data_IF_583299898866
#
_entry.id   IF_583299898866
#
_cell.length_a   1.000
_cell.length_b   1.000
_cell.length_c   1.000
_cell.angle_alpha   90.00
_cell.angle_beta   90.00
_cell.angle_gamma   90.00
#
_symmetry.space_group_name_H-M   'P 1'
#
loop_
_entity.id
_entity.type
_entity.pdbx_description
1 polymer ?
#
# COMPACT_ATOMS: atom_id res chain seq x y z
N UNK A 1 -16.50 2.46 0.39
CA UNK A 1 -15.84 3.00 1.50
C UNK A 1 -14.30 2.50 1.11
N UNK A 2 -13.04 3.33 1.32
CA UNK A 2 -11.94 2.68 1.58
C UNK A 2 -10.78 2.84 2.30
N UNK A 3 -10.64 1.98 2.88
CA UNK A 3 -9.74 2.11 4.28
C UNK A 3 -8.43 2.64 3.84
N UNK A 4 -8.20 3.48 5.30
CA UNK A 4 -7.14 3.85 5.21
C UNK A 4 -5.90 3.84 5.93
N UNK A 5 -4.96 3.16 5.66
CA UNK A 5 -3.39 2.85 6.25
C UNK A 5 -2.70 3.79 5.87
N UNK A 6 -2.65 5.12 7.13
CA UNK A 6 -1.72 6.48 7.34
C UNK A 6 -0.58 5.69 7.53
N UNK A 7 0.74 5.73 6.81
CA UNK A 7 2.40 5.65 7.13
C UNK A 7 3.07 6.58 7.85
N UNK A 8 3.27 6.35 9.09
CA UNK A 8 3.71 7.50 9.64
C UNK A 8 5.40 7.11 10.35
N UNK A 9 5.66 8.25 10.75
CA UNK A 9 6.74 8.26 11.98
C UNK A 9 6.72 7.78 12.99
N UNK A 10 7.48 7.12 14.03
CA UNK A 10 7.06 6.32 15.05
C UNK A 10 6.33 7.64 16.27
N UNK A 11 7.00 9.07 16.23
CA UNK A 11 6.36 9.85 17.31
C UNK A 11 5.17 9.97 16.60
N UNK A 12 4.30 9.97 15.99
CA UNK A 12 3.36 10.52 15.44
C UNK A 12 2.21 9.62 15.19
N UNK A 13 2.59 8.16 15.29
CA UNK A 13 1.44 6.85 15.30
C UNK A 13 0.49 7.06 15.90
N UNK A 14 0.08 7.54 17.44
CA UNK A 14 -0.78 7.85 18.31
C UNK A 14 -1.13 9.21 18.49
N UNK A 15 -1.10 10.02 17.64
CA UNK A 15 -1.08 11.32 17.64
C UNK A 15 -2.10 11.92 16.40
N UNK A 16 -2.63 10.96 15.19
CA UNK A 16 -4.13 11.26 14.45
C UNK A 16 -5.01 11.40 15.23
N UNK A 17 -5.96 12.28 14.70
CA UNK A 17 -7.13 12.29 15.02
C UNK A 17 -8.18 10.72 15.01
N UNK A 18 -8.44 10.11 15.94
CA UNK A 18 -9.14 8.59 15.76
C UNK A 18 -10.60 8.75 15.28
N UNK A 19 -11.51 9.78 14.95
CA UNK A 19 -12.62 9.83 13.85
C UNK A 19 -11.97 9.32 12.50
N UNK A 20 -10.37 9.10 11.85
CA UNK A 20 -10.29 8.72 10.75
C UNK A 20 -9.21 8.01 10.42
N UNK A 21 -8.86 7.25 12.01
CA UNK A 21 -8.35 6.12 11.91
C UNK A 21 -9.05 4.40 11.50
N UNK A 22 -9.27 4.05 10.43
CA UNK A 22 -10.23 3.19 9.66
C UNK A 22 -9.36 1.67 10.13
N UNK A 23 -8.94 1.58 11.35
CA UNK A 23 -8.02 0.21 11.65
C UNK A 23 -7.09 -0.36 10.80
N UNK A 24 -7.01 0.01 9.57
CA UNK A 24 -6.21 -0.52 9.04
C UNK A 24 -4.56 -0.34 8.91
N UNK A 25 -3.75 -1.16 9.33
CA UNK A 25 -2.06 -0.73 9.64
C UNK A 25 -1.53 -1.23 8.24
N UNK A 26 -0.13 -0.17 8.03
CA UNK A 26 0.82 -0.78 6.83
C UNK A 26 2.10 -0.82 8.24
N UNK A 27 2.39 -2.18 8.36
CA UNK A 27 3.88 -2.13 8.71
C UNK A 27 4.87 -2.62 7.57
N UNK A 28 6.09 -1.63 7.55
CA UNK A 28 7.14 -2.04 6.43
C UNK A 28 8.02 -3.48 7.43
N UNK A 29 8.48 -4.02 6.19
CA UNK A 29 9.40 -5.20 7.02
C UNK A 29 10.60 -4.58 7.22
N UNK A 30 11.18 -3.77 6.54
CA UNK A 30 12.56 -3.01 6.75
C UNK A 30 13.04 -2.02 7.72
N UNK A 31 11.80 -1.37 8.36
CA UNK A 31 11.91 -0.81 9.63
C UNK A 31 11.64 -2.16 11.01
N UNK A 32 10.46 -2.97 10.94
CA UNK A 32 10.02 -3.85 11.64
C UNK A 32 11.23 -4.45 12.08
N UNK A 33 12.15 -5.29 11.01
CA UNK A 33 13.74 -5.72 11.20
C UNK A 33 14.65 -4.57 12.16
N UNK A 34 14.45 -3.28 12.09
CA UNK A 34 15.34 -2.42 12.74
C UNK A 34 15.09 -1.55 13.64
N UNK A 35 13.77 -1.44 14.09
CA UNK A 35 13.29 -0.95 15.04
C UNK A 35 12.25 -1.80 15.69
N UNK A 36 12.68 -2.34 16.72
CA UNK A 36 11.91 -3.12 18.07
C UNK A 36 10.56 -2.28 19.06
N UNK A 37 10.79 -0.77 18.71
CA UNK A 37 10.24 0.01 19.01
C UNK A 37 8.84 0.37 18.29
N UNK A 38 9.20 0.20 16.81
CA UNK A 38 8.47 0.64 15.53
C UNK A 38 7.45 -1.35 15.74
N UNK A 39 8.12 -2.14 15.82
CA UNK A 39 7.44 -3.50 15.65
C UNK A 39 6.48 -3.64 16.85
N UNK A 40 6.90 -3.27 17.95
CA UNK A 40 5.92 -2.92 19.61
C UNK A 40 4.41 -2.41 19.12
N UNK A 41 4.51 -1.28 18.65
CA UNK A 41 3.55 -0.14 18.61
C UNK A 41 2.46 -1.04 17.07
N UNK A 42 3.02 -1.85 16.49
CA UNK A 42 1.71 -2.76 15.36
C UNK A 42 1.46 -3.54 15.77
N UNK A 43 2.05 -4.33 17.03
CA UNK A 43 1.84 -5.15 17.70
C UNK A 43 0.85 -4.99 18.57
N UNK A 44 1.18 -3.87 19.16
CA UNK A 44 -0.40 -3.48 19.86
C UNK A 44 -1.73 -3.04 19.44
N UNK A 45 -1.20 -1.82 18.14
CA UNK A 45 -2.49 -1.63 17.08
C UNK A 45 -3.24 -3.42 17.03
N UNK A 46 -2.78 -4.12 16.76
CA UNK A 46 -3.31 -5.17 16.25
C UNK A 46 -3.79 -6.16 17.39
N UNK A 47 -3.27 -6.24 18.59
CA UNK A 47 -4.02 -6.25 19.87
C UNK A 47 -5.43 -5.63 20.16
N UNK A 48 -5.62 -4.55 19.69
CA UNK A 48 -6.44 -3.35 19.72
C UNK A 48 -7.52 -3.55 18.63
N UNK A 49 -7.45 -4.70 18.09
CA UNK A 49 -8.58 -4.63 16.85
C UNK A 49 -7.55 -4.29 15.48
N UNK A 50 -6.66 -3.37 16.02
CA UNK A 50 -6.61 -3.39 14.08
C UNK A 50 -6.01 -4.62 12.96
N UNK A 51 -6.06 -4.07 11.72
CA UNK A 51 -6.21 -4.87 10.68
C UNK A 51 -4.32 -4.90 10.39
N UNK A 52 -3.70 -5.89 10.42
CA UNK A 52 -2.29 -5.53 10.06
C UNK A 52 -1.83 -6.23 8.65
N UNK A 53 -1.42 -5.40 7.69
CA UNK A 53 -0.60 -5.90 6.62
C UNK A 53 0.92 -5.41 6.87
N UNK A 54 2.02 -6.44 6.33
CA UNK A 54 3.04 -6.60 6.36
C UNK A 54 3.61 -6.33 4.97
N UNK A 55 4.39 -5.13 4.40
CA UNK A 55 4.55 -5.18 3.54
C UNK A 55 6.34 -5.90 3.13
N UNK A 56 6.27 -5.81 2.33
CA UNK A 56 7.99 -6.31 1.35
C UNK A 56 8.88 -5.60 1.24
N UNK A 57 8.43 -4.54 1.47
CA UNK A 57 9.50 -3.42 1.38
C UNK A 57 10.28 -3.11 0.23
N UNK A 58 9.58 -3.39 -1.04
CA UNK A 58 9.96 -3.14 -2.65
C UNK A 58 10.27 -2.09 -3.12
N UNK A 59 9.26 -1.00 -2.82
CA UNK A 59 9.25 0.28 -3.10
C UNK A 59 10.48 1.07 -2.45
N UNK A 60 10.74 0.36 -1.55
CA UNK A 60 12.37 1.10 -0.86
C UNK A 60 13.80 0.38 -1.59
N UNK A 61 13.52 -0.59 -2.13
CA UNK A 61 14.64 -1.44 -2.62
C UNK A 61 14.73 -1.71 -4.16
N UNK A 62 13.30 -1.29 -4.89
CA UNK A 62 13.40 -1.90 -6.22
C UNK A 62 12.35 -2.73 -5.94
N UNK A 63 12.84 -3.53 -4.99
CA UNK A 63 12.38 -5.39 -5.16
C UNK A 63 12.43 -5.65 -3.69
N UNK A 64 11.72 -6.43 -3.40
CA UNK A 64 11.12 -7.45 -2.20
C UNK A 64 12.63 -7.34 -1.17
N UNK A 65 12.76 -7.80 -0.16
CA UNK A 65 13.80 -7.88 0.68
C UNK A 65 14.20 -9.68 0.67
N UNK A 66 14.89 -10.31 0.79
CA UNK A 66 15.19 -11.55 1.20
C UNK A 66 13.94 -12.86 1.79
N UNK A 67 13.66 -13.59 1.40
CA UNK A 67 12.68 -14.74 1.65
C UNK A 67 12.86 -14.78 3.05
N UNK A 68 14.50 -15.07 3.84
CA UNK A 68 14.79 -15.35 5.24
C UNK A 68 14.80 -14.28 6.19
N UNK A 69 14.50 -12.96 5.54
CA UNK A 69 14.19 -11.68 6.25
C UNK A 69 12.67 -11.81 6.76
N UNK A 70 11.44 -11.98 5.71
CA UNK A 70 10.45 -11.78 5.46
C UNK A 70 10.22 -12.60 5.90
N UNK A 71 10.51 -13.86 6.48
CA UNK A 71 9.89 -15.67 7.18
C UNK A 71 10.81 -14.79 8.40
N UNK A 72 11.03 -14.27 8.86
CA UNK A 72 11.56 -14.04 10.02
C UNK A 72 10.81 -12.82 10.68
N UNK A 73 10.30 -11.67 9.90
CA UNK A 73 9.45 -10.70 10.14
C UNK A 73 8.29 -11.06 10.62
N UNK A 74 7.47 -11.44 9.67
CA UNK A 74 6.35 -12.79 9.53
C UNK A 74 5.71 -13.31 10.95
N UNK A 75 7.05 -14.32 11.58
CA UNK A 75 7.06 -14.71 12.33
C UNK A 75 7.19 -14.17 13.40
N UNK A 76 7.81 -13.04 13.83
CA UNK A 76 7.40 -12.24 14.56
C UNK A 76 6.64 -10.95 15.37
N UNK A 77 5.74 -10.48 14.00
CA UNK A 77 4.89 -9.61 13.55
C UNK A 77 3.32 -10.73 13.51
N UNK A 78 3.43 -11.60 12.94
CA UNK A 78 2.09 -13.04 12.57
C UNK A 78 0.82 -11.49 12.41
N UNK A 79 1.28 -10.82 11.30
CA UNK A 79 0.34 -9.90 10.65
C UNK A 79 -0.66 -10.78 9.88
N UNK A 80 -2.20 -10.25 9.82
CA UNK A 80 -3.39 -10.60 9.16
C UNK A 80 -2.88 -11.03 7.94
N UNK A 81 -2.19 -9.94 7.18
CA UNK A 81 -1.81 -10.10 5.72
C UNK A 81 -0.53 -9.76 5.19
N UNK A 82 0.14 -10.30 4.29
CA UNK A 82 1.26 -10.18 3.72
C UNK A 82 1.16 -9.78 2.19
N UNK A 83 2.04 -8.86 2.02
CA UNK A 83 2.57 -8.40 0.91
C UNK A 83 3.46 -9.67 0.06
N UNK A 84 2.99 -10.37 -0.59
CA UNK A 84 3.63 -11.07 -1.39
C UNK A 84 5.50 -10.42 -1.90
N UNK A 85 6.59 -11.42 -2.32
CA UNK A 85 7.66 -10.72 -2.87
C UNK A 85 7.43 -10.67 -4.74
N UNK A 86 8.02 -8.95 -4.91
CA UNK A 86 7.87 -8.41 -6.17
C UNK A 86 8.84 -7.30 -6.53
N UNK A 87 9.06 -7.33 -8.05
CA UNK A 87 9.71 -6.33 -8.49
C UNK A 87 9.42 -4.93 -9.07
N UNK A 88 9.55 -4.01 -9.10
CA UNK A 88 8.77 -2.84 -9.18
C UNK A 88 9.32 -2.98 -11.22
N UNK A 89 7.83 -2.79 -11.88
CA UNK A 89 7.45 -2.85 -13.14
C UNK A 89 8.39 -4.21 -13.81
N UNK A 90 8.57 -5.03 -13.08
CA UNK A 90 9.16 -6.40 -13.86
C UNK A 90 8.07 -7.51 -13.21
N UNK A 91 7.70 -8.09 -14.14
CA UNK A 91 6.37 -9.26 -13.97
C UNK A 91 7.10 -10.23 -13.90
N UNK A 92 7.97 -10.50 -14.82
CA UNK A 92 8.54 -11.81 -15.10
C UNK A 92 9.60 -12.13 -13.23
N UNK A 93 10.27 -11.18 -13.10
CA UNK A 93 10.68 -11.14 -11.78
C UNK A 93 9.71 -11.67 -10.92
N UNK A 94 8.50 -10.63 -10.40
CA UNK A 94 7.71 -10.73 -9.40
C UNK A 94 7.14 -12.07 -9.73
N UNK A 95 6.56 -12.11 -10.84
CA UNK A 95 5.76 -14.00 -10.96
C UNK A 95 6.67 -15.26 -10.27
N UNK A 96 8.39 -15.13 -10.78
CA UNK A 96 9.25 -15.57 -9.74
C UNK A 96 9.94 -15.74 -8.69
N UNK A 97 9.52 -14.49 -7.91
CA UNK A 97 9.43 -14.14 -6.49
C UNK A 97 8.58 -14.63 -6.34
N UNK A 98 7.44 -14.46 -5.95
CA UNK A 98 6.37 -14.93 -5.74
C UNK A 98 6.03 -16.14 -5.40
N UNK A 99 5.97 -16.69 -6.89
CA UNK A 99 6.02 -18.64 -7.02
C UNK A 99 7.45 -19.55 -5.64
N UNK A 100 8.45 -18.41 -5.79
CA UNK A 100 9.81 -19.49 -4.72
C UNK A 100 9.32 -18.78 -3.39
N UNK A 101 8.71 -18.01 -3.24
CA UNK A 101 8.00 -17.52 -2.06
C UNK A 101 7.04 -18.61 -1.45
N UNK A 102 5.94 -18.97 -2.22
CA UNK A 102 5.18 -19.69 -1.94
C UNK A 102 5.67 -21.52 -2.03
N UNK A 103 5.93 -22.00 -2.62
CA UNK A 103 7.28 -22.73 -2.45
C UNK A 103 7.91 -23.58 -1.02
N UNK A 104 7.98 -22.18 -0.36
CA UNK A 104 9.34 -22.38 0.60
C UNK A 104 8.21 -21.50 1.87
N UNK A 105 7.13 -21.11 1.62
CA UNK A 105 6.48 -21.14 2.84
C UNK A 105 5.13 -21.65 3.29
N UNK A 106 5.16 -22.33 4.09
CA UNK A 106 4.08 -23.21 4.53
C UNK A 106 2.99 -22.20 5.28
N UNK A 107 2.12 -21.62 5.14
CA UNK A 107 0.97 -20.49 5.45
C UNK A 107 -0.03 -21.51 6.53
N UNK A 108 -0.42 -22.47 6.31
CA UNK A 108 -1.30 -23.36 6.63
C UNK A 108 -2.86 -22.93 6.84
N UNK A 109 -3.25 -21.39 5.66
CA UNK A 109 -4.10 -20.72 5.63
C UNK A 109 -3.90 -19.69 6.69
N UNK A 110 -2.76 -19.34 7.32
CA UNK A 110 -3.38 -18.50 8.76
C UNK A 110 -3.05 -17.13 8.23
N UNK A 111 -2.20 -16.46 7.09
CA UNK A 111 -1.99 -15.22 6.98
C UNK A 111 -2.92 -15.30 5.32
N UNK A 112 -3.62 -13.88 4.81
CA UNK A 112 -3.72 -13.75 4.12
C UNK A 112 -2.67 -13.40 3.13
N UNK A 113 -2.59 -13.69 1.39
CA UNK A 113 -1.47 -13.27 0.76
C UNK A 113 -1.97 -12.70 0.24
N UNK A 114 -1.29 -10.81 -0.27
CA UNK A 114 -1.65 -10.07 -1.30
C UNK A 114 -0.78 -10.53 -2.47
N UNK A 115 -0.62 -10.75 -3.75
CA UNK A 115 -0.11 -10.73 -4.90
C UNK A 115 0.15 -8.70 -5.58
N UNK A 116 1.20 -8.43 -6.16
CA UNK A 116 0.99 -7.42 -6.47
C UNK A 116 1.94 -7.48 -7.88
N UNK A 117 0.78 -7.25 -8.95
CA UNK A 117 0.94 -7.37 -9.96
C UNK A 117 1.90 -6.16 -10.38
N UNK A 118 2.95 -6.56 -11.47
CA UNK A 118 4.02 -5.58 -12.16
C UNK A 118 4.16 -5.73 -13.49
N UNK A 119 4.73 -4.63 -13.95
CA UNK A 119 4.91 -4.23 -15.70
C UNK A 119 5.46 -3.60 -16.15
N UNK A 120 6.33 -3.16 -17.35
CA UNK A 120 6.47 -1.84 -17.60
C UNK A 120 5.39 -1.13 -18.73
N UNK A 121 4.81 -2.06 -19.51
CA UNK A 121 3.37 -2.10 -20.49
C UNK A 121 2.18 -2.47 -19.59
N UNK A 122 1.39 -2.17 -20.78
CA UNK A 122 -0.18 -2.70 -19.88
C UNK A 122 -0.70 -4.21 -19.99
N UNK A 123 0.52 -4.56 -21.35
CA UNK A 123 0.25 -6.19 -21.71
C UNK A 123 0.66 -7.04 -20.61
N UNK A 124 2.25 -6.68 -20.00
CA UNK A 124 2.75 -7.65 -18.99
C UNK A 124 2.21 -7.14 -18.03
N UNK A 125 1.64 -5.91 -17.48
CA UNK A 125 0.53 -5.69 -16.22
C UNK A 125 -0.70 -6.82 -16.34
N UNK A 126 -1.35 -6.70 -17.22
CA UNK A 126 -2.11 -7.94 -17.33
C UNK A 126 -2.05 -8.82 -17.07
N UNK A 127 -1.21 -9.97 -18.08
CA UNK A 127 -0.17 -10.50 -17.89
C UNK A 127 0.09 -11.50 -16.56
N UNK A 128 0.77 -10.52 -15.43
CA UNK A 128 1.17 -10.67 -14.45
C UNK A 128 -0.07 -10.41 -13.07
N UNK A 129 -1.08 -10.17 -13.71
CA UNK A 129 -2.69 -9.43 -13.02
C UNK A 129 -3.53 -11.22 -13.07
N UNK A 130 -3.37 -11.52 -14.56
CA UNK A 130 -4.38 -13.10 -14.99
C UNK A 130 -3.31 -13.78 -13.91
N UNK A 131 -1.81 -14.20 -13.87
CA UNK A 131 -1.66 -14.77 -13.00
C UNK A 131 -1.63 -14.93 -11.71
N UNK A 132 -1.85 -13.87 -10.77
CA UNK A 132 -2.13 -13.98 -9.63
C UNK A 132 -3.90 -13.90 -9.38
N UNK A 133 -4.66 -13.51 -9.96
CA UNK A 133 -5.63 -13.24 -10.26
C UNK A 133 -6.68 -14.68 -10.45
N UNK A 134 -6.01 -15.76 -11.04
CA UNK A 134 -6.39 -17.09 -11.21
C UNK A 134 -5.78 -17.77 -9.96
N UNK A 135 -4.58 -17.94 -9.63
CA UNK A 135 -3.97 -18.45 -8.35
C UNK A 135 -4.84 -18.60 -7.23
N UNK A 136 -5.32 -19.79 -6.45
CA UNK A 136 -5.82 -20.44 -5.08
C UNK A 136 -5.16 -19.88 -4.11
N UNK A 137 -3.54 -19.86 -3.92
CA UNK A 137 -3.28 -18.90 -3.22
C UNK A 137 -2.79 -17.74 -2.65
N UNK A 138 -3.64 -16.81 -3.28
CA UNK A 138 -3.45 -15.67 -3.75
C UNK A 138 -4.85 -15.44 -3.32
N UNK A 139 -5.10 -14.47 -1.88
CA UNK A 139 -6.37 -13.68 -1.48
C UNK A 139 -6.82 -12.11 -1.82
N UNK A 140 -5.58 -11.47 -1.83
CA UNK A 140 -5.23 -10.24 -2.47
C UNK A 140 -4.72 -9.75 -3.30
N UNK A 141 -5.34 -8.56 -4.25
CA UNK A 141 -4.34 -8.35 -4.92
C UNK A 141 -4.10 -6.52 -4.76
N UNK A 142 -2.52 -6.43 -4.96
CA UNK A 142 -2.14 -5.22 -4.66
C UNK A 142 -1.80 -3.96 -6.12
N UNK A 143 -2.42 -3.18 -5.80
CA UNK A 143 -2.40 -2.02 -7.20
C UNK A 143 -1.29 -1.10 -6.73
N UNK A 144 -0.12 -1.24 -7.14
CA UNK A 144 0.89 -0.13 -7.05
C UNK A 144 0.94 1.20 -7.96
N UNK A 145 0.90 2.12 -7.31
CA UNK A 145 1.06 3.54 -7.69
C UNK A 145 2.03 3.45 -8.67
N UNK A 146 3.52 3.30 -8.11
CA UNK A 146 4.27 3.30 -8.81
C UNK A 146 4.92 2.22 -10.02
N UNK A 147 4.12 1.43 -10.08
CA UNK A 147 3.99 0.48 -11.26
C UNK A 147 3.37 0.32 -12.25
N UNK A 148 2.47 1.65 -12.36
CA UNK A 148 1.24 2.26 -12.91
C UNK A 148 2.06 3.73 -13.32
N UNK A 149 3.09 4.26 -13.01
CA UNK A 149 3.25 5.71 -13.24
C UNK A 149 4.19 5.47 -14.96
N UNK A 150 4.38 4.29 -15.25
CA UNK A 150 4.82 4.24 -16.79
C UNK A 150 3.55 4.01 -17.92
N UNK A 151 2.83 4.04 -17.16
CA UNK A 151 1.45 3.61 -17.93
C UNK A 151 0.83 4.83 -18.42
N UNK A 152 -0.02 4.68 -19.45
CA UNK A 152 -1.11 5.95 -19.81
C UNK A 152 -1.84 6.86 -18.36
N UNK A 153 -2.17 7.74 -18.25
CA UNK A 153 -2.52 8.78 -17.52
C UNK A 153 -3.95 9.07 -18.49
N UNK A 154 -5.13 8.85 -17.35
CA UNK A 154 -6.54 9.68 -18.36
C UNK A 154 -6.50 11.23 -18.26
N UNK A 155 -5.78 11.70 -17.13
CA UNK A 155 -5.27 13.56 -17.18
C UNK A 155 -3.92 13.46 -15.76
N UNK A 156 -4.06 14.49 -15.89
CA UNK A 156 -2.39 14.73 -14.66
C UNK A 156 -2.51 14.18 -13.25
N UNK A 157 -3.98 14.12 -12.50
CA UNK A 157 -3.90 13.70 -11.44
C UNK A 157 -4.76 12.09 -11.25
N UNK A 158 -5.27 11.60 -12.30
CA UNK A 158 -4.69 10.19 -12.31
C UNK A 158 -4.15 9.04 -12.39
N UNK A 159 -3.52 7.98 -11.37
CA UNK A 159 -2.31 7.60 -11.70
C UNK A 159 -2.76 6.58 -12.78
N UNK A 160 -1.76 5.65 -13.67
CA UNK A 160 -1.84 4.96 -14.17
C UNK A 160 -2.50 3.80 -13.80
N UNK A 161 -2.80 3.30 -12.66
CA UNK A 161 -3.84 2.01 -12.06
C UNK A 161 -5.03 2.51 -12.41
N UNK A 162 -6.02 3.81 -12.56
CA UNK A 162 -7.42 3.95 -13.08
C UNK A 162 -7.35 3.68 -14.57
N UNK A 163 -6.28 3.94 -15.39
CA UNK A 163 -6.26 3.06 -17.14
C UNK A 163 -6.07 1.57 -16.78
N UNK A 164 -5.47 1.05 -15.87
CA UNK A 164 -5.11 -0.61 -15.99
C UNK A 164 -6.54 -0.93 -15.26
N UNK A 165 -7.22 -0.36 -14.43
CA UNK A 165 -8.75 -0.62 -13.72
C UNK A 165 -9.70 -1.18 -15.03
N UNK A 166 -9.88 0.68 -15.95
CA UNK A 166 -10.55 0.44 -16.64
C UNK A 166 -9.93 -0.35 -17.90
N UNK A 167 -8.85 -0.50 -18.51
CA UNK A 167 -8.53 -1.41 -18.84
C UNK A 167 -9.06 -3.26 -18.85
N UNK A 168 -9.05 -3.62 -17.74
CA UNK A 168 -9.16 -4.82 -16.84
C UNK A 168 -10.53 -5.29 -17.12
N UNK A 169 -11.45 -4.29 -17.07
CA UNK A 169 -12.90 -4.12 -16.60
C UNK A 169 -13.67 -4.64 -17.84
N UNK A 170 -13.42 -3.54 -18.85
CA UNK A 170 -13.14 -3.77 -20.62
C UNK A 170 -13.28 -4.79 -21.40
N UNK A 171 -11.81 -5.48 -20.66
CA UNK A 171 -11.74 -6.90 -21.41
C UNK A 171 -12.12 -7.57 -20.17
N UNK A 172 -13.22 -7.80 -19.37
CA UNK A 172 -13.77 -9.04 -18.53
C UNK A 172 -12.60 -10.06 -17.34
N UNK A 173 -11.31 -9.07 -17.28
CA UNK A 173 -10.51 -9.58 -16.72
C UNK A 173 -10.67 -9.42 -15.38
N UNK A 174 -11.27 -7.97 -14.50
CA UNK A 174 -11.16 -7.65 -13.18
C UNK A 174 -11.68 -9.12 -12.32
N UNK A 175 -11.14 -9.61 -11.27
CA UNK A 175 -11.06 -10.71 -10.04
C UNK A 175 -12.25 -10.23 -9.34
N UNK A 176 -12.98 -11.37 -8.47
CA UNK A 176 -13.59 -10.84 -7.65
C UNK A 176 -12.84 -10.74 -6.47
N UNK A 177 -11.33 -10.99 -6.63
CA UNK A 177 -10.48 -11.23 -4.79
C UNK A 177 -10.36 -9.45 -4.88
N UNK A 178 -10.13 -9.00 -3.12
CA UNK A 178 -10.51 -7.35 -2.71
C UNK A 178 -9.02 -7.00 -3.00
N UNK A 179 -9.04 -5.91 -3.65
CA UNK A 179 -7.73 -5.20 -4.14
C UNK A 179 -7.40 -3.77 -2.61
N UNK A 180 -5.79 -3.86 -2.86
CA UNK A 180 -5.66 -2.24 -2.15
C UNK A 180 -4.94 -1.90 -2.79
N UNK A 181 -4.99 -1.01 -2.29
CA UNK A 181 -4.36 0.40 -3.16
C UNK A 181 -2.67 0.65 -2.80
N UNK A 182 -1.61 0.26 -3.52
CA UNK A 182 -0.56 0.54 -2.45
C UNK A 182 0.22 2.02 -3.05
N UNK A 183 0.41 2.36 -1.90
CA UNK A 183 0.23 4.35 -1.84
C UNK A 183 0.20 4.98 -2.99
N UNK A 184 0.03 6.53 -3.04
CA UNK A 184 -0.91 7.39 -3.29
C UNK A 184 0.05 7.98 -4.56
N UNK A 185 -0.40 8.45 -5.57
CA UNK A 185 0.59 8.77 -6.75
C UNK A 185 0.07 10.93 -6.32
N UNK A 186 0.48 11.74 -7.47
CA UNK A 186 -0.21 12.66 -7.69
C UNK A 186 -1.79 12.91 -7.45
N UNK A 187 -2.04 14.01 -6.26
CA UNK A 187 -3.32 13.85 -6.39
C UNK A 187 -4.50 13.49 -6.19
N UNK A 188 -3.67 11.79 -5.16
CA UNK A 188 -4.20 10.82 -4.65
C UNK A 188 -5.22 10.95 -3.79
N UNK A 189 -6.37 11.97 -3.75
CA UNK A 189 -7.30 12.22 -2.88
C UNK A 189 -8.47 12.58 -4.28
N UNK A 190 -8.15 12.70 -5.21
CA UNK A 190 -9.00 12.51 -6.14
C UNK A 190 -9.10 11.32 -6.96
N UNK A 191 -7.61 10.55 -7.00
CA UNK A 191 -8.30 9.38 -7.25
C UNK A 191 -8.69 8.27 -6.66
N UNK A 192 -8.70 8.32 -5.06
CA UNK A 192 -9.57 7.78 -4.46
C UNK A 192 -11.00 8.09 -4.70
N UNK A 193 -11.57 9.20 -4.39
CA UNK A 193 -12.68 9.76 -4.86
C UNK A 193 -13.43 8.91 -6.40
N UNK A 194 -12.28 8.71 -7.43
CA UNK A 194 -12.98 8.34 -8.76
C UNK A 194 -12.87 6.89 -8.10
N UNK A 195 -11.86 6.06 -7.51
CA UNK A 195 -11.79 4.64 -7.28
C UNK A 195 -12.98 3.85 -6.27
N UNK A 196 -13.14 5.02 -5.27
CA UNK A 196 -14.08 4.48 -4.45
C UNK A 196 -15.50 3.80 -4.97
N UNK A 197 -15.76 4.12 -5.92
CA UNK A 197 -17.02 3.46 -6.78
C UNK A 197 -16.97 2.28 -6.87
N UNK A 198 -15.57 1.84 -6.99
CA UNK A 198 -15.71 0.30 -7.48
C UNK A 198 -15.26 -0.79 -5.96
N UNK A 199 -16.33 -1.42 -5.27
CA UNK A 199 -16.51 -2.17 -4.44
C UNK A 199 -15.73 -3.35 -3.87
N UNK A 200 -14.86 -4.13 -4.91
CA UNK A 200 -13.99 -4.65 -4.93
C UNK A 200 -12.34 -3.72 -4.01
N UNK A 201 -12.39 -2.40 -4.25
CA UNK A 201 -11.40 -2.07 -3.81
C UNK A 201 -11.57 -1.35 -1.96
N UNK A 202 -10.53 -2.35 -1.42
CA UNK A 202 -11.15 -2.61 0.27
C UNK A 202 -10.57 -1.38 0.71
N UNK A 203 -9.03 -0.99 0.60
CA UNK A 203 -8.60 -0.20 1.21
C UNK A 203 -6.79 0.40 0.31
N UNK A 204 -6.39 1.89 1.11
CA UNK A 204 -5.13 1.77 0.27
C UNK A 204 -3.95 2.36 1.00
N UNK A 205 -2.67 1.96 1.49
CA UNK A 205 -2.22 2.89 2.14
C UNK A 205 -1.56 3.80 1.52
N UNK A 206 -0.88 5.25 2.71
CA UNK A 206 -0.18 6.15 2.03
C UNK A 206 0.91 7.16 2.86
N UNK A 207 1.74 7.43 2.88
CA UNK A 207 2.76 8.18 3.83
C UNK A 207 2.24 9.78 3.19
N UNK A 208 2.04 10.08 1.88
CA UNK A 208 1.88 11.42 1.53
C UNK A 208 1.20 12.51 2.31
N UNK A 209 0.05 11.86 3.13
CA UNK A 209 -0.09 13.28 4.39
C UNK A 209 0.98 13.25 4.95
N UNK A 210 1.66 12.86 5.66
CA UNK A 210 2.81 12.98 6.46
C UNK A 210 3.82 13.95 5.92
N UNK A 211 4.27 13.14 4.15
CA UNK A 211 5.61 14.04 3.84
C UNK A 211 5.17 15.53 2.94
N UNK A 212 3.60 15.93 2.55
CA UNK A 212 3.29 16.93 2.39
C UNK A 212 3.10 18.17 3.99
N UNK A 213 2.46 17.28 4.88
CA UNK A 213 2.72 18.03 6.05
C UNK A 213 3.86 18.45 6.97
N UNK A 214 4.79 17.21 6.77
CA UNK A 214 6.49 17.40 6.92
C UNK A 214 7.15 18.91 6.19
N UNK A 215 6.38 19.00 4.91
CA UNK A 215 7.06 20.36 3.79
C UNK A 215 6.08 21.59 3.95
N UNK A 216 4.92 21.60 4.87
CA UNK A 216 4.54 22.63 4.93
C UNK A 216 2.64 22.80 4.48
N UNK A 217 3.06 21.50 3.48
CA UNK A 217 1.62 21.82 2.84
C UNK A 217 0.42 21.48 3.33
N UNK A 218 -1.23 21.71 2.89
CA UNK A 218 -2.07 21.15 3.17
C UNK A 218 -3.21 20.89 2.15
N UNK A 219 -3.18 19.45 1.96
CA UNK A 219 -4.50 19.27 0.96
C UNK A 219 -5.34 19.63 1.23
N UNK A 220 -6.35 20.11 -0.12
CA UNK A 220 -7.69 21.08 -0.22
C UNK A 220 -8.36 20.29 -1.36
N UNK A 221 -9.57 20.80 -2.19
CA UNK A 221 -9.88 20.28 -2.95
C UNK A 221 -9.08 20.38 -4.36
N UNK A 222 -8.12 20.75 -4.41
CA UNK A 222 -7.33 21.38 -5.50
C UNK A 222 -6.03 20.32 -5.74
N UNK A 223 -5.85 19.44 -6.93
CA UNK A 223 -4.55 18.95 -7.31
C UNK A 223 -3.34 19.72 -6.39
N UNK A 224 -2.50 18.69 -6.28
CA UNK A 224 -0.83 18.75 -6.00
C UNK A 224 -0.02 17.73 -6.55
N UNK A 225 0.64 18.50 -6.92
CA UNK A 225 2.06 17.23 -7.17
C UNK A 225 2.96 16.37 -5.82
N UNK A 226 2.91 15.15 -6.04
CA UNK A 226 3.48 14.39 -4.98
C UNK A 226 4.89 14.84 -4.99
N UNK A 227 5.45 15.04 -3.52
CA UNK A 227 6.23 14.66 -2.59
C UNK A 227 6.91 13.69 -2.66
N UNK A 228 8.45 13.25 -3.69
CA UNK A 228 8.99 11.81 -3.68
C UNK A 228 9.88 11.74 -2.93
N UNK A 229 9.96 12.32 -1.33
CA UNK A 229 10.40 11.57 0.02
C UNK A 229 10.15 10.41 0.49
N UNK A 230 11.12 9.74 0.91
CA UNK A 230 11.14 8.48 1.50
C UNK A 230 10.72 9.20 3.05
N UNK A 231 9.96 8.43 3.80
CA UNK A 231 9.49 9.24 5.41
C UNK A 231 10.73 8.46 6.07
N UNK A 232 11.06 9.40 7.08
CA UNK A 232 11.78 8.86 7.77
C UNK A 232 11.44 8.80 9.20
N UNK A 233 11.40 7.50 9.80
CA UNK A 233 10.80 6.63 10.68
C UNK A 233 11.57 7.34 12.70
N UNK A 234 12.45 8.37 12.26
CA UNK A 234 12.81 8.49 13.52
C UNK A 234 12.75 9.94 13.60
N UNK A 235 11.76 10.82 12.50
CA UNK A 235 11.40 12.22 12.96
C UNK A 235 11.42 12.28 13.83
N UNK A 236 10.99 13.76 14.44
CA UNK A 236 10.92 13.76 15.95
C UNK A 236 9.20 14.56 15.76
N UNK A 237 8.60 14.46 16.60
CA UNK A 237 7.24 15.39 17.31
C UNK A 237 7.45 16.39 16.84
N UNK A 238 6.84 17.03 16.15
CA UNK A 238 6.13 18.59 16.08
C UNK A 238 4.83 18.67 15.55
N UNK A 239 4.61 20.14 16.58
CA UNK A 239 2.62 19.94 16.82
C UNK A 239 2.39 21.14 15.17
N UNK A 240 3.00 21.73 14.44
CA UNK A 240 2.56 22.06 13.89
C UNK A 240 2.81 21.37 12.37
N UNK A 241 3.46 19.93 12.28
CA UNK A 241 3.32 19.10 11.45
C UNK A 241 2.16 18.35 11.50
N UNK A 242 1.96 17.93 13.15
CA UNK A 242 0.96 17.21 13.35
C UNK A 242 -0.40 18.09 13.17
N UNK A 243 -0.61 19.28 13.46
CA UNK A 243 -1.85 19.61 12.63
C UNK A 243 -2.27 19.73 11.63
N UNK A 244 -1.15 20.10 10.24
CA UNK A 244 -1.25 19.71 9.11
C UNK A 244 -1.50 18.21 9.03
N UNK A 245 -0.86 17.41 9.54
CA UNK A 245 -1.07 15.85 9.32
C UNK A 245 -2.27 15.86 9.31
N UNK A 246 -3.34 15.91 10.31
CA UNK A 246 -4.50 16.10 10.54
C UNK A 246 -6.03 16.59 9.67
N UNK A 247 -4.61 17.57 9.00
CA UNK A 247 -6.19 18.23 7.90
C UNK A 247 -5.97 17.14 6.48
N UNK A 248 -4.33 16.67 6.11
CA UNK A 248 -4.65 16.28 5.19
C UNK A 248 -5.11 14.98 4.80
N UNK A 249 -5.22 14.14 6.77
CA UNK A 249 -5.79 12.87 6.44
C UNK A 249 -7.19 12.81 6.33
N UNK A 250 -8.03 14.27 7.04
CA UNK A 250 -9.47 14.56 6.93
C UNK A 250 -9.71 14.52 5.40
N UNK A 251 -8.84 15.13 4.86
CA UNK A 251 -9.05 15.58 3.35
C UNK A 251 -9.27 13.81 2.49
N UNK A 252 -7.89 13.45 2.63
CA UNK A 252 -7.76 11.62 1.89
C UNK A 252 -9.02 10.89 2.30
N UNK A 253 -9.25 10.87 3.70
CA UNK A 253 -10.64 10.60 4.49
C UNK A 253 -12.01 10.43 3.56
N UNK A 254 -12.15 12.25 3.38
CA UNK A 254 -13.50 12.63 2.90
C UNK A 254 -13.39 12.32 1.43
N UNK A 255 -12.47 12.20 0.58
CA UNK A 255 -12.21 11.24 -0.45
C UNK A 255 -12.62 10.19 -0.78
N UNK A 256 -11.90 9.21 0.13
CA UNK A 256 -12.22 7.50 0.37
C UNK A 256 -13.56 7.18 0.99
N UNK A 257 -14.04 7.96 1.47
CA UNK A 257 -15.65 7.86 2.09
C UNK A 257 -16.58 8.77 1.28
#
# INVERSE_FOLDING_TARGET
>A
MIRLATILPIAYINKIDRSYDSQICMLLAHQALKSAKYLKIYKKRQKEGGYLILDNSAYEFGKAISNDLLFNVIKVAQPDEFVLPDAICDFKTTIKLTSNFLEKYNNEGKIKLMAVPQGKTIDEYIECYKYFSTNPLIDTIGLASKSTELLPRINDYISGRHYVLETLIAKGLICKKPHHLLGLGDSGHHELKVLKQYTFIRSCDSSAAYIHAKNGLVFNDKSYTKISEKIDFGDSYDENVNYRLNINISVLYNYAN
#
